data_IF_500623458970
#
_entry.id   IF_500623458970
#
_cell.length_a   1.000
_cell.length_b   1.000
_cell.length_c   1.000
_cell.angle_alpha   90.00
_cell.angle_beta   90.00
_cell.angle_gamma   90.00
#
_symmetry.space_group_name_H-M   'P 1'
#
loop_
_entity.id
_entity.type
_entity.pdbx_description
1 polymer ?
#
# COMPACT_ATOMS: atom_id res chain seq x y z
N UNK A 1 18.19 -9.15 8.73
CA UNK A 1 17.01 -9.16 8.96
C UNK A 1 16.41 -8.89 10.15
N UNK A 2 15.27 -7.75 10.87
CA UNK A 2 14.71 -7.94 11.99
C UNK A 2 13.68 -8.35 12.56
N UNK A 3 13.39 -9.04 13.35
CA UNK A 3 12.00 -8.96 13.80
C UNK A 3 11.75 -8.94 15.66
N UNK A 4 10.65 -9.81 16.32
CA UNK A 4 10.23 -9.73 17.61
C UNK A 4 10.48 -11.03 17.65
N UNK A 5 10.80 -11.80 17.26
CA UNK A 5 11.53 -13.87 17.25
C UNK A 5 12.85 -13.32 17.57
N UNK A 6 13.43 -12.03 17.35
CA UNK A 6 14.89 -12.79 17.51
C UNK A 6 14.83 -12.35 19.10
N UNK A 7 16.26 -13.08 19.62
CA UNK A 7 16.73 -12.58 20.82
C UNK A 7 17.51 -11.31 20.60
N UNK A 8 17.02 -10.41 21.96
CA UNK A 8 17.89 -9.39 22.50
C UNK A 8 18.97 -8.80 21.73
N UNK A 9 19.97 -10.25 22.31
CA UNK A 9 21.27 -9.95 21.39
C UNK A 9 21.45 -9.98 19.90
N UNK A 10 20.34 -10.48 19.15
CA UNK A 10 20.72 -10.49 17.84
C UNK A 10 20.25 -9.11 17.15
N UNK A 11 18.50 -8.93 18.03
CA UNK A 11 17.95 -7.33 17.76
C UNK A 11 19.13 -6.35 17.71
N UNK A 12 20.16 -6.17 18.84
CA UNK A 12 21.32 -5.31 19.15
C UNK A 12 22.10 -5.43 17.81
N UNK A 13 22.91 -6.80 17.49
CA UNK A 13 23.82 -6.84 16.70
C UNK A 13 23.19 -6.23 14.99
N UNK A 14 22.14 -6.66 14.67
CA UNK A 14 21.43 -6.49 13.41
C UNK A 14 21.20 -5.10 13.45
N UNK A 15 20.26 -4.03 14.38
CA UNK A 15 20.54 -3.16 14.38
C UNK A 15 22.32 -1.78 14.52
N UNK A 16 22.91 -2.45 14.97
CA UNK A 16 24.06 -2.05 15.32
C UNK A 16 25.04 -1.92 14.03
N UNK A 17 24.63 -2.89 13.00
CA UNK A 17 25.34 -3.50 11.94
C UNK A 17 24.61 -2.19 10.82
N UNK A 18 23.10 -2.11 10.77
CA UNK A 18 22.75 -0.91 9.94
C UNK A 18 23.06 0.51 10.56
N UNK A 19 22.89 0.66 11.87
CA UNK A 19 23.54 1.77 12.35
C UNK A 19 25.04 2.23 11.70
N UNK A 20 25.87 1.17 11.42
CA UNK A 20 27.33 2.07 11.76
C UNK A 20 27.46 1.28 10.04
N UNK A 21 26.82 1.26 8.63
CA UNK A 21 26.91 1.11 7.41
C UNK A 21 27.69 -0.18 7.21
N UNK A 22 27.31 -1.13 8.42
CA UNK A 22 27.91 -2.63 8.02
C UNK A 22 26.94 -3.26 7.83
N UNK A 23 25.39 -2.89 6.82
CA UNK A 23 24.76 -3.71 5.81
C UNK A 23 24.11 -2.62 5.55
N UNK A 24 23.95 -2.27 4.34
CA UNK A 24 23.05 -1.40 3.57
C UNK A 24 21.87 -1.55 3.61
N UNK A 25 21.05 -2.81 3.85
CA UNK A 25 19.66 -3.12 4.20
C UNK A 25 19.72 -3.49 5.51
N UNK A 26 18.18 -3.26 5.80
CA UNK A 26 17.55 -4.38 6.90
C UNK A 26 16.22 -4.42 6.30
N UNK A 27 15.47 -5.57 6.38
CA UNK A 27 14.63 -6.18 6.14
C UNK A 27 13.72 -6.48 7.76
N UNK A 28 12.84 -5.91 8.11
CA UNK A 28 12.16 -5.71 9.31
C UNK A 28 10.70 -5.71 9.46
N UNK A 29 9.91 -6.12 10.15
CA UNK A 29 8.78 -5.70 10.87
C UNK A 29 8.63 -4.32 11.76
N UNK A 30 7.31 -3.95 11.76
CA UNK A 30 7.12 -2.68 12.21
C UNK A 30 7.83 -2.96 14.06
N UNK A 31 8.89 -3.46 14.39
CA UNK A 31 9.48 -3.69 15.82
C UNK A 31 10.38 -3.32 15.50
N UNK A 32 10.87 -3.21 13.93
CA UNK A 32 12.60 -2.14 13.88
C UNK A 32 11.98 -0.99 13.98
N UNK A 33 12.43 -0.30 14.60
CA UNK A 33 12.57 1.63 14.29
C UNK A 33 12.40 2.20 15.78
N UNK A 34 11.77 1.39 16.57
CA UNK A 34 11.71 2.27 18.50
C UNK A 34 13.37 2.48 18.18
N UNK A 35 13.81 3.85 18.81
CA UNK A 35 15.01 3.97 19.15
C UNK A 35 15.90 4.16 17.80
N UNK A 36 15.71 4.04 16.35
CA UNK A 36 16.97 3.76 15.39
C UNK A 36 16.70 5.50 14.92
N UNK A 37 17.90 5.80 14.92
CA UNK A 37 18.50 7.52 15.09
C UNK A 37 19.59 7.42 13.65
N UNK A 38 19.28 6.78 12.72
CA UNK A 38 19.87 7.01 11.74
C UNK A 38 19.40 8.22 10.34
N UNK A 39 20.35 8.64 10.42
CA UNK A 39 20.13 10.05 9.06
C UNK A 39 20.11 10.14 8.15
N UNK A 40 21.24 9.21 7.11
CA UNK A 40 21.25 8.50 6.05
C UNK A 40 20.68 7.40 5.00
N UNK A 41 19.02 7.37 6.07
CA UNK A 41 18.25 6.40 4.88
C UNK A 41 18.15 6.75 3.87
N UNK A 42 18.02 6.11 2.59
CA UNK A 42 17.49 6.85 1.27
C UNK A 42 15.85 6.47 0.80
N UNK A 43 15.95 5.04 1.40
CA UNK A 43 15.20 4.26 0.46
C UNK A 43 14.44 3.54 1.96
N UNK A 44 12.80 3.86 2.25
CA UNK A 44 12.01 3.34 3.29
C UNK A 44 10.71 2.34 1.74
N UNK A 45 10.76 1.45 2.11
CA UNK A 45 9.76 0.20 1.24
C UNK A 45 8.87 -0.45 2.48
N UNK A 46 7.88 -0.08 1.99
CA UNK A 46 6.55 -0.89 2.78
C UNK A 46 6.32 -2.12 1.84
N UNK A 47 6.42 -3.35 1.99
CA UNK A 47 6.32 -4.49 1.07
C UNK A 47 5.23 -4.70 1.23
N UNK A 48 4.22 -4.64 2.55
CA UNK A 48 2.67 -5.21 2.74
C UNK A 48 2.34 -3.44 3.02
N UNK A 49 0.79 -3.29 2.86
CA UNK A 49 0.56 -2.02 3.61
C UNK A 49 0.69 -1.90 4.95
N UNK A 50 0.84 -0.65 5.77
CA UNK A 50 0.57 -0.84 7.13
C UNK A 50 -1.04 -0.72 7.15
N UNK A 51 -1.73 -0.71 8.98
CA UNK A 51 -2.62 -0.80 9.08
C UNK A 51 -3.46 0.25 9.31
N UNK A 52 -2.57 1.27 9.60
CA UNK A 52 -2.86 2.74 9.47
C UNK A 52 -2.08 4.23 8.79
N UNK A 53 -3.10 5.11 8.65
CA UNK A 53 -1.94 5.62 8.09
C UNK A 53 -0.76 7.12 9.60
N UNK A 54 -0.85 6.56 10.70
CA UNK A 54 -0.05 6.81 11.42
C UNK A 54 1.43 6.47 12.02
N UNK A 55 1.09 5.07 11.23
CA UNK A 55 2.01 3.74 11.33
C UNK A 55 2.79 4.42 10.28
N UNK A 56 2.07 4.12 9.00
CA UNK A 56 2.98 4.77 7.89
C UNK A 56 3.92 5.48 7.79
N UNK A 57 3.08 7.00 8.47
CA UNK A 57 3.74 7.93 8.60
C UNK A 57 4.87 8.32 9.24
N UNK A 58 5.07 7.04 10.47
CA UNK A 58 6.25 7.35 11.61
C UNK A 58 7.22 6.34 10.82
N UNK A 59 6.87 5.65 9.93
CA UNK A 59 8.02 4.37 9.76
C UNK A 59 8.40 4.93 8.24
N UNK A 60 7.75 5.90 7.26
CA UNK A 60 8.31 6.45 6.27
C UNK A 60 9.04 7.40 6.48
N UNK A 61 8.75 8.34 8.00
CA UNK A 61 9.63 9.60 8.49
C UNK A 61 10.80 9.05 9.05
N UNK A 62 10.99 7.97 8.55
CA UNK A 62 12.78 7.51 9.01
C UNK A 62 13.58 7.98 7.76
N UNK A 63 13.48 8.22 6.80
CA UNK A 63 13.97 8.07 5.26
C UNK A 63 14.30 9.75 5.60
N UNK A 64 15.64 10.41 4.83
CA UNK A 64 15.91 11.66 4.98
C UNK A 64 15.96 12.33 6.55
N UNK A 65 16.38 12.01 7.21
CA UNK A 65 16.46 12.86 8.22
C UNK A 65 17.69 14.44 8.27
N UNK A 66 18.98 14.01 7.53
CA UNK A 66 19.73 14.48 7.15
C UNK A 66 19.81 15.84 6.35
N UNK A 67 17.91 15.67 5.70
CA UNK A 67 17.78 16.93 4.75
C UNK A 67 18.14 16.25 3.09
N UNK A 68 18.85 15.15 2.63
CA UNK A 68 18.62 15.12 1.60
C UNK A 68 17.79 13.91 0.68
N UNK A 69 17.57 13.94 -0.29
CA UNK A 69 16.67 13.12 -1.07
C UNK A 69 16.38 12.34 -0.83
N UNK A 70 15.07 11.34 -0.42
CA UNK A 70 14.84 10.14 0.10
C UNK A 70 13.43 9.17 -0.44
N UNK A 71 13.48 8.34 -0.40
CA UNK A 71 12.54 8.06 -1.56
C UNK A 71 11.41 7.01 -0.17
N UNK A 72 9.63 7.03 -0.31
CA UNK A 72 9.31 6.37 0.66
C UNK A 72 8.19 5.63 -0.58
N UNK A 73 8.36 4.31 -0.28
CA UNK A 73 7.84 3.57 -1.18
C UNK A 73 6.85 2.40 -1.01
N UNK A 74 5.70 2.70 -1.17
CA UNK A 74 4.23 1.69 -0.75
C UNK A 74 4.05 0.97 -1.79
N UNK A 75 4.21 -0.60 -1.48
CA UNK A 75 3.53 -1.69 -2.29
C UNK A 75 2.06 -1.79 -1.63
N UNK A 76 1.10 -2.19 -2.58
CA UNK A 76 -0.21 -2.13 -2.42
C UNK A 76 -0.48 -3.55 -2.97
N UNK A 77 -1.47 -4.42 -2.06
CA UNK A 77 -2.10 -5.73 -2.53
C UNK A 77 -3.60 -5.55 -1.95
N UNK A 78 -4.75 -5.93 -2.50
CA UNK A 78 -5.92 -6.45 -1.74
C UNK A 78 -6.19 -7.04 -0.94
N UNK A 79 -4.51 -8.30 -0.52
CA UNK A 79 -4.65 -9.18 0.24
C UNK A 79 -4.13 -8.99 1.71
N UNK A 80 -3.17 -7.52 1.73
CA UNK A 80 -2.96 -7.01 2.78
C UNK A 80 -4.48 -6.29 3.28
N UNK A 81 -5.58 -6.22 2.57
CA UNK A 81 -6.50 -5.58 3.87
C UNK A 81 -7.03 -6.58 4.39
N UNK A 82 -7.30 -7.83 3.57
CA UNK A 82 -7.81 -8.80 4.53
C UNK A 82 -7.08 -9.35 5.24
N UNK A 83 -5.78 -9.45 5.23
CA UNK A 83 -4.33 -9.69 6.41
C UNK A 83 -5.02 -8.68 7.99
N UNK A 84 -4.93 -7.57 7.76
CA UNK A 84 -5.73 -6.43 8.57
C UNK A 84 -6.83 -6.78 9.00
N UNK A 85 -8.05 -6.79 8.30
CA UNK A 85 -9.02 -7.11 8.91
C UNK A 85 -9.01 -8.53 9.85
N UNK A 86 -8.74 -9.72 9.41
CA UNK A 86 -7.95 -10.78 9.79
C UNK A 86 -8.04 -10.18 11.11
N UNK A 87 -6.35 -9.82 11.71
CA UNK A 87 -6.47 -9.33 12.28
C UNK A 87 -6.61 -8.73 13.88
N UNK A 88 -7.70 -7.75 13.13
CA UNK A 88 -8.96 -6.65 14.18
C UNK A 88 -9.49 -8.15 14.44
N UNK A 89 -10.10 -8.89 13.71
CA UNK A 89 -11.08 -9.59 14.22
C UNK A 89 -10.66 -10.66 15.41
N UNK A 90 -9.89 -11.20 14.87
CA UNK A 90 -9.23 -12.18 16.38
C UNK A 90 -8.63 -11.22 16.98
N UNK A 91 -8.00 -10.20 17.27
CA UNK A 91 -8.11 -9.41 18.90
C UNK A 91 -9.10 -9.58 19.41
N UNK A 92 -8.19 -9.76 20.89
CA UNK A 92 -9.18 -9.93 22.44
C UNK A 92 -9.58 -8.48 22.42
N UNK A 93 -9.30 -6.98 22.01
CA UNK A 93 -9.88 -6.10 22.48
C UNK A 93 -11.18 -5.82 22.15
N UNK A 94 -11.84 -5.00 22.87
CA UNK A 94 -13.51 -4.73 22.79
C UNK A 94 -13.80 -4.07 21.29
N UNK A 95 -15.08 -3.65 21.10
CA UNK A 95 -15.76 -3.70 19.98
C UNK A 95 -15.60 -2.31 19.79
N UNK A 96 -15.34 -1.29 20.30
CA UNK A 96 -15.08 0.42 20.22
C UNK A 96 -13.44 0.44 19.44
N UNK A 97 -12.81 -0.61 19.76
CA UNK A 97 -11.73 -0.31 19.41
C UNK A 97 -11.12 -1.01 18.28
N UNK A 98 -11.75 -2.25 18.08
CA UNK A 98 -11.74 -3.04 16.65
C UNK A 98 -12.52 -2.03 15.19
N UNK A 99 -13.33 -1.37 16.09
CA UNK A 99 -13.94 -0.15 15.09
C UNK A 99 -13.06 1.13 14.64
N UNK A 100 -12.78 1.70 15.85
CA UNK A 100 -11.77 2.47 15.69
C UNK A 100 -10.38 1.99 14.67
N UNK A 101 -10.04 0.62 14.97
CA UNK A 101 -8.76 -0.01 14.01
C UNK A 101 -9.50 -0.02 12.16
N UNK A 102 -10.57 -0.38 12.06
CA UNK A 102 -11.19 -0.50 11.39
C UNK A 102 -11.64 0.73 10.38
N UNK A 103 -12.09 2.04 10.89
CA UNK A 103 -11.96 3.16 10.67
C UNK A 103 -10.48 3.76 9.96
N UNK A 104 -9.31 3.00 10.84
CA UNK A 104 -8.11 3.59 10.49
C UNK A 104 -7.47 3.08 9.46
N UNK A 105 -8.33 1.96 9.49
CA UNK A 105 -7.67 0.89 7.96
C UNK A 105 -8.35 1.18 6.73
N UNK A 106 -9.67 1.97 6.73
CA UNK A 106 -10.25 2.60 5.65
C UNK A 106 -9.69 3.58 5.31
N UNK A 107 -9.63 4.23 5.75
CA UNK A 107 -8.25 5.82 6.04
C UNK A 107 -7.26 5.29 4.60
N UNK A 108 -6.27 4.59 5.63
CA UNK A 108 -5.07 3.95 5.17
C UNK A 108 -5.53 3.86 3.53
N UNK A 109 -6.70 2.25 3.39
CA UNK A 109 -6.84 2.05 1.97
C UNK A 109 -7.44 3.05 0.86
N UNK A 110 -8.11 4.30 1.24
CA UNK A 110 -8.11 5.71 0.73
C UNK A 110 -7.44 6.26 0.49
N UNK A 111 -5.96 5.97 1.12
CA UNK A 111 -5.01 6.23 0.90
C UNK A 111 -4.18 5.99 -0.11
N UNK A 112 -4.02 4.51 -0.03
CA UNK A 112 -3.45 3.75 -1.50
C UNK A 112 -4.25 3.98 -2.64
N UNK A 113 -5.36 4.23 -2.83
CA UNK A 113 -6.34 4.57 -3.68
C UNK A 113 -6.79 5.87 -4.13
N UNK A 114 -5.67 7.28 -3.46
CA UNK A 114 -6.14 8.01 -3.94
C UNK A 114 -5.30 8.77 -5.12
N UNK A 115 -6.11 9.43 -6.05
CA UNK A 115 -5.33 10.12 -7.05
C UNK A 115 -4.96 11.62 -6.84
N UNK A 116 -5.20 12.10 -5.39
CA UNK A 116 -4.43 13.39 -5.36
C UNK A 116 -3.29 13.46 -4.77
N UNK A 117 -2.56 14.45 -4.38
CA UNK A 117 -1.13 14.43 -4.00
C UNK A 117 -1.00 13.59 -2.46
N UNK A 118 -0.26 12.90 -2.58
CA UNK A 118 0.14 11.72 -1.61
C UNK A 118 0.58 12.32 -0.26
N UNK A 119 1.41 13.55 -0.15
CA UNK A 119 1.83 14.38 0.51
C UNK A 119 0.47 14.64 1.36
N UNK A 120 0.26 15.92 0.84
CA UNK A 120 -1.31 16.33 0.76
C UNK A 120 -1.99 16.32 1.76
N UNK A 121 -2.22 15.05 1.04
CA UNK A 121 -3.45 13.31 1.77
C UNK A 121 -2.85 13.37 3.36
N UNK A 122 -1.48 12.99 3.43
CA UNK A 122 -1.02 12.50 4.92
C UNK A 122 -1.50 14.08 5.63
N UNK A 123 -0.76 15.46 5.11
CA UNK A 123 -0.91 16.29 5.88
C UNK A 123 -2.27 16.66 6.14
N UNK A 124 -3.22 16.67 5.50
CA UNK A 124 -4.95 16.63 5.42
C UNK A 124 -5.23 15.83 6.74
N UNK A 125 -4.82 14.89 6.68
CA UNK A 125 -4.90 14.00 7.76
C UNK A 125 -4.68 14.00 9.27
N UNK A 126 -3.81 14.97 9.34
CA UNK A 126 -3.08 15.26 10.42
C UNK A 126 -3.51 17.09 11.21
N UNK A 127 -3.51 17.71 10.12
CA UNK A 127 -3.86 19.27 9.92
C UNK A 127 -4.45 19.69 9.30
N UNK A 128 -6.18 18.74 9.24
CA UNK A 128 -7.39 19.58 8.27
C UNK A 128 -7.16 20.99 7.85
N UNK A 129 -7.07 21.81 8.60
CA UNK A 129 -7.04 23.24 8.07
C UNK A 129 -5.40 23.78 7.24
N UNK A 130 -4.58 22.94 7.10
CA UNK A 130 -3.12 23.17 6.40
C UNK A 130 -3.59 23.07 4.59
N UNK A 131 -2.84 24.63 3.90
CA UNK A 131 -3.56 24.61 2.66
C UNK A 131 -2.15 23.88 1.71
N UNK A 132 -2.01 22.45 1.52
CA UNK A 132 -1.39 22.11 0.86
C UNK A 132 -2.24 20.97 0.03
N UNK A 133 -2.01 21.67 -0.93
CA UNK A 133 -2.63 21.24 -2.14
C UNK A 133 -1.67 20.25 -3.27
N UNK A 134 -0.56 20.57 -3.41
CA UNK A 134 0.38 19.64 -4.10
C UNK A 134 1.91 19.80 -3.44
N UNK A 135 2.45 18.93 -3.78
CA UNK A 135 4.04 18.60 -3.32
C UNK A 135 4.86 18.50 -4.18
N UNK A 136 4.49 18.78 -5.80
CA UNK A 136 5.20 18.75 -6.86
C UNK A 136 6.28 17.41 -7.06
N UNK A 137 6.28 16.42 -6.01
CA UNK A 137 6.95 15.38 -6.23
C UNK A 137 6.91 13.88 -5.88
N UNK A 138 5.38 13.75 -4.87
CA UNK A 138 5.14 12.51 -4.94
C UNK A 138 4.96 12.00 -6.19
N UNK A 139 4.47 10.48 -6.63
CA UNK A 139 4.32 9.89 -7.71
C UNK A 139 3.00 10.51 -8.24
N UNK A 140 1.84 10.99 -7.64
CA UNK A 140 0.74 11.48 -8.10
C UNK A 140 0.98 13.42 -8.91
N UNK A 141 2.00 13.74 -7.78
CA UNK A 141 1.84 15.01 -9.11
C UNK A 141 2.63 14.83 -10.24
N UNK A 142 3.98 14.13 -9.65
CA UNK A 142 4.72 14.18 -11.17
C UNK A 142 4.67 13.03 -12.07
N UNK A 143 3.37 12.17 -12.03
CA UNK A 143 2.90 11.44 -12.88
C UNK A 143 1.92 12.02 -13.96
N UNK A 144 2.39 12.53 -15.26
CA UNK A 144 1.27 12.55 -16.22
C UNK A 144 0.25 11.64 -16.46
N UNK A 145 -0.77 12.01 -15.96
CA UNK A 145 -1.88 11.37 -15.89
C UNK A 145 -2.01 10.95 -17.61
N UNK A 146 -1.49 10.24 -18.29
CA UNK A 146 -1.77 9.41 -19.54
C UNK A 146 -3.24 8.81 -19.13
N UNK A 147 -4.21 9.31 -19.99
CA UNK A 147 -5.54 9.25 -20.32
C UNK A 147 -5.17 8.27 -21.29
N UNK A 148 -6.12 7.07 -21.20
CA UNK A 148 -6.05 6.25 -22.34
C UNK A 148 -7.09 6.22 -23.08
N UNK A 149 -7.82 6.66 -23.57
CA UNK A 149 -9.12 6.58 -24.79
C UNK A 149 -9.13 4.99 -25.23
N UNK A 150 -10.09 4.20 -23.89
CA UNK A 150 -10.46 2.45 -23.50
C UNK A 150 -11.89 2.76 -24.17
N UNK A 151 -12.28 3.48 -25.09
CA UNK A 151 -13.68 3.75 -25.28
C UNK A 151 -14.01 2.03 -26.21
N UNK A 152 -12.76 2.00 -27.56
CA UNK A 152 -13.17 0.51 -27.94
C UNK A 152 -13.30 -0.46 -27.40
N UNK A 153 -12.00 -0.84 -25.84
CA UNK A 153 -12.09 -1.89 -25.31
C UNK A 153 -13.74 -2.12 -23.93
N UNK A 154 -14.07 -0.62 -23.83
CA UNK A 154 -15.30 -0.76 -22.99
C UNK A 154 -16.02 -1.47 -23.71
N UNK A 155 -16.58 -0.93 -25.11
CA UNK A 155 -17.39 -1.44 -26.09
C UNK A 155 -17.10 -2.90 -26.35
N UNK A 156 -16.09 -3.35 -26.66
CA UNK A 156 -16.02 -4.35 -26.67
C UNK A 156 -16.15 -5.66 -25.35
N UNK A 157 -16.16 -5.02 -24.13
CA UNK A 157 -16.34 -5.55 -22.77
C UNK A 157 -18.04 -5.24 -22.84
N UNK A 158 -18.82 -4.49 -22.90
CA UNK A 158 -20.13 -4.27 -22.89
C UNK A 158 -20.79 -5.45 -24.00
N UNK A 159 -20.68 -5.15 -25.70
CA UNK A 159 -20.95 -6.02 -26.12
C UNK A 159 -20.90 -7.09 -26.01
N UNK A 160 -19.63 -7.95 -25.25
CA UNK A 160 -19.53 -8.99 -24.82
C UNK A 160 -20.58 -9.56 -24.17
N UNK A 161 -20.47 -8.71 -22.93
CA UNK A 161 -21.66 -9.44 -22.00
C UNK A 161 -23.05 -9.10 -22.54
N UNK A 162 -23.52 -8.24 -22.94
CA UNK A 162 -25.07 -8.05 -23.76
C UNK A 162 -25.31 -9.44 -24.35
N UNK A 163 -23.81 -9.87 -25.27
CA UNK A 163 -24.49 -11.21 -25.88
C UNK A 163 -24.36 -12.29 -25.41
N UNK A 164 -23.43 -12.60 -23.93
CA UNK A 164 -24.04 -13.55 -23.39
C UNK A 164 -25.05 -13.50 -22.50
N UNK A 165 -25.99 -12.74 -22.60
CA UNK A 165 -27.46 -12.37 -21.61
C UNK A 165 -27.21 -11.99 -20.19
N UNK A 166 -25.41 -11.35 -20.09
CA UNK A 166 -25.15 -10.80 -18.42
C UNK A 166 -25.16 -12.32 -17.43
N UNK A 167 -25.45 -13.62 -17.75
CA UNK A 167 -25.37 -15.11 -17.40
C UNK A 167 -24.36 -15.45 -16.84
N UNK A 168 -22.94 -14.66 -17.80
CA UNK A 168 -21.26 -15.27 -17.04
C UNK A 168 -20.73 -14.58 -16.40
N UNK A 169 -20.13 -15.80 -15.53
CA UNK A 169 -18.33 -14.88 -14.81
C UNK A 169 -18.11 -14.21 -15.43
N UNK A 170 -17.07 -13.19 -14.90
CA UNK A 170 -16.37 -12.82 -15.43
C UNK A 170 -15.29 -13.00 -16.04
N UNK A 171 -15.08 -14.41 -15.47
CA UNK A 171 -13.54 -15.19 -15.57
C UNK A 171 -13.66 -15.69 -16.93
N UNK A 172 -15.44 -16.21 -17.86
CA UNK A 172 -15.30 -16.71 -19.07
C UNK A 172 -15.58 -15.92 -19.77
N UNK A 173 -15.99 -14.49 -19.69
CA UNK A 173 -16.05 -12.71 -20.11
C UNK A 173 -14.26 -12.91 -20.93
N UNK A 174 -13.56 -12.15 -19.80
CA UNK A 174 -11.75 -12.85 -20.33
C UNK A 174 -11.82 -13.69 -21.17
N UNK A 175 -11.98 -14.75 -21.15
CA UNK A 175 -11.75 -15.93 -21.67
C UNK A 175 -12.02 -15.53 -23.47
N UNK A 176 -13.23 -15.32 -23.50
CA UNK A 176 -13.84 -14.85 -24.65
C UNK A 176 -13.36 -13.44 -25.54
N UNK A 177 -13.09 -12.67 -24.76
CA UNK A 177 -11.97 -11.72 -25.43
C UNK A 177 -10.74 -11.95 -25.81
N UNK A 178 -10.08 -12.88 -24.77
CA UNK A 178 -9.11 -13.16 -25.47
C UNK A 178 -8.69 -14.03 -26.23
N UNK A 179 -10.02 -14.71 -26.95
CA UNK A 179 -10.17 -15.43 -27.88
C UNK A 179 -9.78 -16.82 -27.69
N UNK A 180 -9.94 -16.97 -26.10
CA UNK A 180 -9.94 -18.49 -25.78
C UNK A 180 -10.75 -19.22 -26.14
N UNK A 181 -10.42 -20.67 -26.75
CA UNK A 181 -11.58 -21.66 -27.15
C UNK A 181 -11.79 -22.60 -26.20
N UNK A 182 -12.44 -22.54 -25.06
CA UNK A 182 -12.76 -23.77 -24.00
C UNK A 182 -13.94 -24.46 -24.69
N UNK A 183 -14.27 -25.87 -24.28
CA UNK A 183 -15.11 -26.96 -24.20
C UNK A 183 -15.99 -25.95 -24.32
N UNK A 184 -16.53 -25.18 -23.00
CA UNK A 184 -17.96 -24.08 -22.72
C UNK A 184 -18.21 -23.52 -23.29
N UNK A 185 -16.49 -22.63 -24.16
CA UNK A 185 -17.21 -21.66 -24.76
C UNK A 185 -17.65 -22.17 -26.30
N UNK A 186 -17.57 -23.39 -26.76
CA UNK A 186 -17.83 -24.09 -28.18
C UNK A 186 -19.43 -24.67 -28.29
N UNK A 187 -19.98 -24.54 -26.75
CA UNK A 187 -20.87 -25.35 -26.80
C UNK A 187 -22.29 -24.47 -25.97
N UNK A 188 -21.82 -23.51 -25.46
CA UNK A 188 -22.80 -22.59 -25.32
C UNK A 188 -22.70 -20.87 -26.09
#
# INVERSE_FOLDING_TARGET
FYHAGLTNKEREESQNDFLYDRVEVVVATNAFGMGIDKSNVRYVVHYNMPGDIESYYQEAGRAGRDGLKSECILLFSERDKGLHEYFITVSQADDDYKDKMGEKLTKMLQYTKTKKCLEATIVHYFEPNENLEECEQCSNCVQENKTYDMTREAKMIISCIARMKQQESYSVIIQVLRGEVTDYIKYN
#
